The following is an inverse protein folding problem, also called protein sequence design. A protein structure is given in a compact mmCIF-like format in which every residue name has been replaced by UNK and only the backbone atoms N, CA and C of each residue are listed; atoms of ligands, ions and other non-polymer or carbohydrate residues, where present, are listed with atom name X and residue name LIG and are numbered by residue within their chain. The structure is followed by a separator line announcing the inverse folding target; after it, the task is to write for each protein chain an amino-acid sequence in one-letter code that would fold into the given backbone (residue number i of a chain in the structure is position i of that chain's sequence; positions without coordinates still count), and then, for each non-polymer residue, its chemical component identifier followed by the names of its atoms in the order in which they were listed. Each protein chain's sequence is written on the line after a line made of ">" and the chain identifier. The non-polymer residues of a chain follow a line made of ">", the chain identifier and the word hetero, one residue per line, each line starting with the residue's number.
data_IF_587735382506
#
_entry.id   IF_587735382506
#
_cell.length_a   1.000
_cell.length_b   1.000
_cell.length_c   1.000
_cell.angle_alpha   90.00
_cell.angle_beta   90.00
_cell.angle_gamma   90.00
#
_symmetry.space_group_name_H-M   'P 1'
#
loop_
_entity.id
_entity.type
_entity.pdbx_description
1 polymer ?
#
# COMPACT_ATOMS: atom_id res chain seq x y z
N UNK A 1 25.90 14.07 -6.43
CA UNK A 1 25.35 13.83 -7.46
C UNK A 1 25.55 12.33 -7.86
N UNK A 2 26.70 11.45 -8.07
CA UNK A 2 26.77 10.25 -8.63
C UNK A 2 26.09 8.95 -7.86
N UNK A 3 26.17 9.12 -6.11
CA UNK A 3 25.98 8.18 -5.48
C UNK A 3 24.57 8.37 -5.41
N UNK A 4 23.81 9.33 -5.21
CA UNK A 4 22.26 9.02 -5.08
C UNK A 4 21.43 8.31 -5.98
N UNK A 5 21.91 8.75 -7.80
CA UNK A 5 21.56 8.04 -9.12
C UNK A 5 21.48 6.37 -8.76
N UNK A 6 23.13 5.88 -8.56
CA UNK A 6 23.18 4.25 -8.20
C UNK A 6 22.18 3.54 -7.30
N UNK A 7 21.91 4.52 -6.28
CA UNK A 7 21.16 4.49 -5.07
C UNK A 7 19.74 3.82 -5.35
N UNK A 8 19.02 5.17 -6.12
CA UNK A 8 17.82 5.18 -6.68
C UNK A 8 17.73 3.83 -7.92
N UNK A 9 18.85 3.27 -8.70
CA UNK A 9 18.74 2.39 -9.83
C UNK A 9 18.60 1.24 -8.51
N UNK A 10 19.34 0.78 -8.07
CA UNK A 10 19.57 -0.58 -6.90
C UNK A 10 17.31 -0.51 -6.24
N UNK A 11 17.47 0.75 -5.70
CA UNK A 11 16.10 0.59 -5.23
C UNK A 11 15.04 0.37 -6.28
N UNK A 12 14.99 0.63 -7.17
CA UNK A 12 14.11 0.07 -8.68
C UNK A 12 14.11 -1.05 -9.05
N UNK A 13 15.49 -1.93 -9.17
CA UNK A 13 15.89 -3.03 -9.57
C UNK A 13 14.71 -4.06 -8.15
N UNK A 14 15.31 -3.79 -6.96
CA UNK A 14 14.73 -4.24 -5.96
C UNK A 14 13.28 -4.21 -6.27
N UNK A 15 12.89 -3.48 -6.74
CA UNK A 15 11.15 -3.09 -6.42
C UNK A 15 10.71 -4.08 -7.47
N UNK A 16 11.28 -4.43 -9.02
CA UNK A 16 10.89 -5.12 -9.54
C UNK A 16 10.78 -6.54 -9.26
N UNK A 17 12.39 -7.06 -8.62
CA UNK A 17 11.93 -7.79 -8.23
C UNK A 17 11.30 -8.63 -7.21
N UNK A 18 10.60 -6.95 -6.34
CA UNK A 18 9.69 -7.51 -5.25
C UNK A 18 8.37 -8.00 -6.54
N UNK A 19 7.88 -6.86 -7.50
CA UNK A 19 6.82 -7.07 -8.45
C UNK A 19 6.50 -8.39 -8.67
N UNK A 20 7.63 -8.73 -9.41
CA UNK A 20 7.54 -9.86 -9.77
C UNK A 20 7.22 -11.14 -9.25
N UNK A 21 7.71 -11.05 -7.76
CA UNK A 21 7.71 -12.13 -6.43
C UNK A 21 6.19 -12.01 -6.12
N UNK A 22 5.34 -10.85 -6.03
CA UNK A 22 4.09 -10.56 -5.99
C UNK A 22 3.28 -11.16 -7.12
N UNK A 23 3.24 -11.05 -8.22
CA UNK A 23 2.34 -11.16 -9.22
C UNK A 23 2.71 -12.68 -9.51
N UNK A 24 3.78 -13.88 -9.25
CA UNK A 24 3.65 -14.87 -8.74
C UNK A 24 2.99 -15.53 -7.79
N UNK A 25 2.85 -14.88 -6.97
CA UNK A 25 1.90 -15.35 -5.83
C UNK A 25 0.74 -14.92 -5.91
N UNK A 26 -0.05 -13.97 -6.34
CA UNK A 26 -0.96 -13.23 -6.26
C UNK A 26 -2.14 -14.04 -6.97
N UNK A 27 -2.75 -15.10 -6.49
CA UNK A 27 -4.11 -15.47 -6.82
C UNK A 27 -5.64 -15.03 -6.44
N UNK A 28 -6.16 -14.07 -6.94
CA UNK A 28 -7.32 -13.48 -6.36
C UNK A 28 -8.34 -14.90 -5.87
N UNK A 29 -8.72 -15.70 -6.44
CA UNK A 29 -9.48 -16.90 -6.23
C UNK A 29 -9.12 -17.38 -4.89
N UNK A 30 -7.59 -18.29 -4.84
CA UNK A 30 -7.40 -18.30 -3.61
C UNK A 30 -7.45 -17.35 -2.45
N UNK A 31 -7.18 -16.46 -3.05
CA UNK A 31 -7.51 -15.01 -1.62
C UNK A 31 -8.99 -14.82 -1.06
N UNK A 32 -9.93 -14.81 -2.07
CA UNK A 32 -11.05 -15.07 -1.69
C UNK A 32 -11.70 -16.36 -0.70
N UNK A 33 -11.28 -17.55 -1.35
CA UNK A 33 -11.22 -18.59 -1.05
C UNK A 33 -10.74 -18.81 0.78
N UNK A 34 -9.48 -17.66 0.77
CA UNK A 34 -8.86 -17.42 2.15
C UNK A 34 -9.49 -16.38 2.92
N UNK A 35 -10.29 -15.71 2.22
CA UNK A 35 -10.97 -15.12 3.49
C UNK A 35 -12.24 -15.42 3.70
N UNK A 36 -13.05 -16.21 3.01
CA UNK A 36 -14.29 -16.96 3.24
C UNK A 36 -13.50 -18.04 4.42
N UNK A 37 -12.63 -18.85 4.65
CA UNK A 37 -12.01 -19.64 5.44
C UNK A 37 -12.07 -18.86 6.65
N UNK A 38 -11.59 -17.50 6.75
CA UNK A 38 -11.35 -16.88 7.38
C UNK A 38 -12.26 -16.48 8.83
N UNK A 39 -13.47 -16.07 8.09
CA UNK A 39 -15.11 -15.69 8.78
C UNK A 39 -15.45 -16.66 9.34
N UNK A 40 -14.86 -18.08 8.56
CA UNK A 40 -15.56 -19.09 9.11
C UNK A 40 -14.77 -20.44 10.00
N UNK A 41 -13.49 -19.98 9.86
CA UNK A 41 -12.26 -20.45 11.29
C UNK A 41 -11.32 -19.41 11.94
N UNK A 42 -11.20 -19.52 12.89
CA UNK A 42 -10.30 -18.96 13.85
C UNK A 42 -8.77 -19.12 13.62
N UNK A 43 -8.39 -19.44 12.87
CA UNK A 43 -7.11 -19.94 12.37
C UNK A 43 -6.03 -19.43 12.21
N UNK A 44 -6.28 -18.12 11.34
CA UNK A 44 -5.13 -16.96 11.02
C UNK A 44 -4.71 -16.00 12.08
N UNK A 45 -3.20 -16.33 12.37
CA UNK A 45 -3.15 -14.76 12.69
C UNK A 45 -3.02 -13.31 12.37
N UNK A 46 -3.97 -13.12 12.74
CA UNK A 46 -3.93 -11.35 13.06
C UNK A 46 -2.05 -11.17 13.22
N UNK A 47 -2.06 -10.27 12.23
CA UNK A 47 -0.41 -9.42 12.08
C UNK A 47 -0.11 -8.17 12.37
N UNK A 48 -1.93 -7.42 12.38
CA UNK A 48 -1.92 -5.99 12.71
C UNK A 48 -3.24 -5.47 12.69
N UNK A 49 -3.50 -4.53 13.23
CA UNK A 49 -4.80 -3.42 13.28
C UNK A 49 -4.41 -2.32 13.02
N UNK A 50 -4.87 -2.01 12.17
CA UNK A 50 -5.01 -0.10 11.90
C UNK A 50 -6.55 0.29 12.38
N UNK A 51 -6.35 1.48 12.21
CA UNK A 51 -8.19 1.96 12.32
C UNK A 51 -9.01 1.66 11.43
N UNK A 52 -8.51 1.69 9.95
CA UNK A 52 -9.45 1.16 8.65
C UNK A 52 -9.17 -0.33 8.07
N UNK A 53 -8.33 -1.17 8.28
CA UNK A 53 -8.28 -2.38 8.17
C UNK A 53 -7.59 -3.14 9.23
N UNK A 54 -7.73 -5.08 8.87
CA UNK A 54 -7.15 -5.83 9.89
C UNK A 54 -6.34 -6.61 8.88
N UNK A 55 -5.24 -6.87 9.02
CA UNK A 55 -4.41 -7.23 8.30
C UNK A 55 -3.59 -9.08 8.88
N UNK A 56 -3.95 -9.66 7.89
CA UNK A 56 -3.77 -11.04 7.95
C UNK A 56 -2.41 -11.67 7.32
N UNK A 57 -1.57 -12.22 7.48
CA UNK A 57 -0.69 -13.00 7.19
C UNK A 57 -1.23 -14.19 5.86
N UNK A 58 -0.75 -14.19 4.60
CA UNK A 58 -1.15 -15.40 3.58
C UNK A 58 0.40 -15.57 3.35
N UNK A 59 0.89 -17.08 3.91
CA UNK A 59 1.76 -17.82 3.22
C UNK A 59 1.76 -18.11 1.85
N UNK A 60 2.89 -18.15 1.39
CA UNK A 60 3.34 -18.62 -0.07
C UNK A 60 3.52 -19.91 0.17
N UNK A 61 2.32 -21.03 -0.58
CA UNK A 61 3.00 -22.34 -0.60
C UNK A 61 4.07 -22.56 -1.21
N UNK A 62 4.50 -22.30 -2.45
CA UNK A 62 5.94 -22.41 -2.64
C UNK A 62 7.83 -22.09 -1.67
N UNK A 63 7.14 -21.36 -0.83
CA UNK A 63 8.57 -20.29 0.28
C UNK A 63 9.04 -19.25 -0.43
N UNK A 64 7.57 -18.74 -1.58
CA UNK A 64 7.93 -17.61 -2.06
C UNK A 64 7.92 -16.40 -1.27
N UNK A 65 6.93 -15.59 -1.86
CA UNK A 65 6.42 -13.94 -1.03
C UNK A 65 5.04 -13.99 0.07
N UNK A 66 5.34 -13.92 1.31
CA UNK A 66 4.07 -14.04 1.46
C UNK A 66 3.23 -12.69 1.71
N UNK A 67 1.90 -12.80 1.70
CA UNK A 67 1.40 -11.68 1.30
C UNK A 67 0.50 -11.05 2.39
N UNK A 68 0.06 -9.80 2.58
CA UNK A 68 -0.54 -9.62 3.84
C UNK A 68 -2.12 -9.08 3.31
N UNK A 69 -2.82 -9.30 3.85
CA UNK A 69 -4.55 -9.73 3.04
C UNK A 69 -5.47 -8.47 3.87
N UNK A 70 -5.27 -7.18 3.89
CA UNK A 70 -5.95 -6.15 4.49
C UNK A 70 -7.56 -6.00 3.93
N UNK A 71 -7.75 -6.36 5.24
CA UNK A 71 -10.01 -6.30 4.96
C UNK A 71 -10.19 -5.32 5.91
N UNK A 72 -10.73 -4.36 4.97
CA UNK A 72 -11.61 -3.12 5.45
C UNK A 72 -12.55 -3.16 6.95
N UNK A 73 -12.58 -2.25 7.69
CA UNK A 73 -13.07 -2.71 8.75
C UNK A 73 -14.50 -1.77 8.42
N UNK A 74 -15.63 -1.87 9.07
CA UNK A 74 -16.81 -1.39 9.30
C UNK A 74 -16.45 0.85 9.17
N UNK A 75 -16.03 1.04 9.92
CA UNK A 75 -15.19 2.30 9.79
C UNK A 75 -14.64 2.70 8.57
N UNK A 76 -14.19 1.65 8.11
CA UNK A 76 -13.92 2.62 6.71
C UNK A 76 -15.07 2.91 5.37
N UNK A 77 -15.94 2.22 5.55
CA UNK A 77 -17.10 2.18 5.17
C UNK A 77 -18.09 3.62 5.56
N UNK A 78 -17.85 4.02 6.72
CA UNK A 78 -18.93 5.16 7.55
C UNK A 78 -18.78 6.35 6.60
N UNK A 79 -17.66 6.79 5.81
CA UNK A 79 -17.83 7.73 5.30
C UNK A 79 -18.39 7.41 3.81
N UNK A 80 -19.25 6.58 3.03
CA UNK A 80 -19.92 6.26 2.43
C UNK A 80 -19.80 5.73 0.97
N UNK A 81 -20.84 4.88 0.34
CA UNK A 81 -20.01 3.89 -0.90
C UNK A 81 -18.89 5.19 -1.70
N UNK A 82 -19.54 6.25 -2.18
CA UNK A 82 -18.83 7.13 -2.96
C UNK A 82 -17.24 7.28 -2.30
N UNK A 83 -17.00 7.43 -1.52
CA UNK A 83 -15.77 7.38 -0.58
C UNK A 83 -14.76 6.46 -0.87
N UNK A 84 -15.91 5.00 -0.92
CA UNK A 84 -14.57 4.04 -1.48
C UNK A 84 -14.45 3.92 -2.46
N UNK A 85 -15.84 4.03 -3.50
CA UNK A 85 -15.20 4.31 -5.09
C UNK A 85 -14.04 5.09 -5.19
N UNK A 86 -14.05 6.39 -4.82
CA UNK A 86 -12.67 7.27 -5.07
C UNK A 86 -12.08 6.58 -4.32
N UNK A 87 -11.47 6.19 -3.19
CA UNK A 87 -10.41 5.39 -2.55
C UNK A 87 -9.94 4.40 -3.60
N UNK A 88 -10.39 3.40 -4.23
CA UNK A 88 -10.68 2.52 -5.11
C UNK A 88 -10.18 3.15 -6.86
N UNK A 89 -10.27 3.62 -6.84
CA UNK A 89 -10.10 4.95 -8.23
C UNK A 89 -8.95 5.30 -7.52
N UNK A 90 -8.44 6.12 -6.85
CA UNK A 90 -7.38 6.28 -6.06
C UNK A 90 -6.04 5.48 -6.39
N UNK A 91 -6.20 4.52 -5.79
CA UNK A 91 -5.29 3.24 -5.27
C UNK A 91 -5.26 2.31 -6.94
N UNK A 92 -6.27 2.23 -8.42
CA UNK A 92 -5.77 2.20 -9.67
C UNK A 92 -5.20 2.95 -10.21
N UNK A 93 -5.08 3.88 -10.02
CA UNK A 93 -4.49 5.46 -10.42
C UNK A 93 -2.70 5.06 -9.82
N UNK A 94 -2.79 5.25 -8.56
CA UNK A 94 -1.27 5.07 -7.53
C UNK A 94 -0.63 3.84 -8.28
N UNK A 95 -1.17 2.39 -8.37
CA UNK A 95 -0.72 1.13 -8.77
C UNK A 95 0.11 1.43 -9.97
N UNK A 96 0.13 2.48 -11.43
CA UNK A 96 0.66 2.88 -12.26
C UNK A 96 1.84 3.36 -12.07
N UNK A 97 2.12 4.08 -10.58
CA UNK A 97 3.18 5.10 -11.04
C UNK A 97 4.77 4.26 -10.87
N UNK A 98 5.31 4.39 -11.11
CA UNK A 98 6.80 3.89 -10.85
C UNK A 98 7.55 4.89 -9.78
N UNK A 99 7.45 4.16 -8.37
CA UNK A 99 8.43 5.17 -7.65
C UNK A 99 8.57 4.48 -6.06
N UNK A 100 10.15 4.15 -5.94
CA UNK A 100 11.09 3.74 -4.71
C UNK A 100 10.37 2.84 -3.83
N UNK A 101 9.19 3.90 -3.15
CA UNK A 101 8.54 3.54 -2.27
C UNK A 101 6.84 3.27 -2.00
N UNK A 102 6.82 2.96 -3.81
CA UNK A 102 5.20 2.09 -4.11
C UNK A 102 5.85 0.87 -4.07
N UNK A 103 5.19 0.25 -3.42
CA UNK A 103 4.97 -1.64 -3.28
C UNK A 103 4.13 -1.93 -4.53
N UNK A 104 3.92 -3.14 -5.24
CA UNK A 104 3.01 -3.88 -5.76
C UNK A 104 1.77 -4.32 -5.07
N UNK A 105 1.02 -3.84 -5.09
CA UNK A 105 -0.69 -3.87 -4.18
C UNK A 105 -1.90 -4.09 -5.46
N UNK A 106 -2.27 -4.44 -4.73
CA UNK A 106 -3.88 -5.00 -5.75
C UNK A 106 -5.32 -4.66 -4.60
N UNK A 107 -5.99 -4.23 -5.37
CA UNK A 107 -7.42 -4.05 -4.74
C UNK A 107 -8.43 -5.21 -5.24
N UNK A 108 -8.96 -5.71 -4.13
CA UNK A 108 -10.08 -6.73 -4.90
C UNK A 108 -11.69 -6.13 -3.80
N UNK A 109 -12.54 -6.21 -4.79
CA UNK A 109 -13.76 -5.86 -4.77
C UNK A 109 -14.70 -7.12 -4.95
N UNK A 110 -15.44 -7.12 -3.02
CA UNK A 110 -16.01 -8.92 -3.28
C UNK A 110 -17.57 -8.10 -3.13
N UNK A 111 -18.58 -9.41 -2.51
CA UNK A 111 -20.13 -9.11 -2.54
C UNK A 111 -20.11 -7.89 -1.05
N UNK A 112 -21.31 -7.45 -0.97
CA UNK A 112 -21.49 -6.67 -0.30
C UNK A 112 -20.85 -5.70 0.16
N UNK A 113 -19.91 -5.05 -0.75
CA UNK A 113 -19.51 -3.87 -0.66
C UNK A 113 -17.89 -4.23 -0.51
N UNK A 114 -17.44 -5.59 0.30
CA UNK A 114 -15.95 -5.77 0.83
C UNK A 114 -15.10 -5.37 0.14
N UNK A 115 -14.12 -4.67 0.53
CA UNK A 115 -12.77 -4.39 0.48
C UNK A 115 -11.63 -4.73 0.62
N UNK A 116 -10.74 -5.98 -0.23
CA UNK A 116 -9.76 -6.60 0.54
C UNK A 116 -8.56 -5.76 -0.36
N UNK A 117 -7.50 -5.17 0.29
CA UNK A 117 -6.32 -4.62 0.05
C UNK A 117 -5.22 -5.57 -0.04
N UNK A 118 -4.47 -5.86 -0.94
CA UNK A 118 -3.39 -7.03 -0.72
C UNK A 118 -2.17 -6.54 -1.46
N UNK A 119 -1.12 -6.67 -0.48
CA UNK A 119 0.36 -6.29 -0.83
C UNK A 119 0.88 -7.39 -0.12
N UNK A 120 2.64 -7.31 -0.55
CA UNK A 120 3.75 -7.60 0.11
C UNK A 120 3.49 -7.87 1.54
N UNK A 121 4.06 -9.00 2.00
CA UNK A 121 3.59 -9.01 3.75
C UNK A 121 5.19 -8.84 4.28
N UNK A 122 5.37 -7.81 5.11
CA UNK A 122 7.04 -7.11 5.84
C UNK A 122 6.85 -7.47 7.10
N UNK A 123 7.80 -8.41 7.63
CA UNK A 123 7.99 -8.46 9.12
C UNK A 123 8.81 -7.59 9.67
N UNK A 124 9.38 -6.24 8.81
CA UNK A 124 10.01 -5.59 9.60
C UNK A 124 9.92 -3.92 9.48
N UNK A 125 9.70 -3.72 10.95
CA UNK A 125 9.76 -1.59 10.84
C UNK A 125 10.85 -1.70 10.56
N UNK A 126 11.01 -0.54 9.52
CA UNK A 126 12.60 0.45 9.91
C UNK A 126 12.65 1.33 11.01
N UNK A 127 13.97 1.21 11.56
CA UNK A 127 13.95 1.93 12.95
C UNK A 127 13.44 3.86 12.72
N UNK A 128 13.57 3.75 13.90
CA UNK A 128 13.00 5.74 13.41
C UNK A 128 14.02 6.14 12.86
N UNK A 129 15.40 6.04 13.05
CA UNK A 129 16.49 7.03 12.63
C UNK A 129 16.69 6.74 10.94
N UNK A 130 16.28 5.76 10.37
CA UNK A 130 16.03 5.17 9.30
C UNK A 130 14.82 5.84 8.07
N UNK A 131 13.78 5.98 9.24
CA UNK A 131 12.68 6.63 8.86
C UNK A 131 13.16 8.15 8.96
N UNK A 132 13.82 8.53 9.70
CA UNK A 132 13.76 9.94 10.01
C UNK A 132 15.58 10.69 8.96
N UNK A 133 15.71 9.37 8.72
CA UNK A 133 16.93 9.96 7.79
C UNK A 133 16.69 10.94 6.28
N UNK A 134 17.55 11.84 6.31
CA UNK A 134 17.53 12.95 4.82
C UNK A 134 16.88 12.26 3.54
N UNK A 135 17.63 11.37 3.41
CA UNK A 135 17.17 10.19 2.02
C UNK A 135 15.87 9.77 2.47
N UNK A 136 15.51 9.14 3.26
CA UNK A 136 14.23 8.70 3.50
C UNK A 136 13.31 10.30 3.13
N UNK A 137 13.24 11.01 3.85
CA UNK A 137 12.21 12.17 3.75
C UNK A 137 12.35 12.67 2.26
N UNK A 138 13.60 12.42 1.73
CA UNK A 138 13.56 13.11 0.29
C UNK A 138 12.86 12.20 -0.79
N UNK A 139 12.62 10.61 -0.23
CA UNK A 139 11.89 9.87 -1.23
C UNK A 139 10.75 10.26 -0.62
N UNK A 140 10.21 10.49 0.49
CA UNK A 140 8.56 10.66 0.84
C UNK A 140 8.14 12.05 -0.14
N UNK A 141 9.23 13.03 -0.10
CA UNK A 141 8.33 14.57 -0.68
C UNK A 141 8.56 14.10 -1.90
N UNK A 142 9.28 13.52 -2.69
CA UNK A 142 8.87 12.58 -4.25
C UNK A 142 8.33 12.03 -4.23
N UNK A 143 7.47 11.36 -3.49
CA UNK A 143 6.64 10.22 -3.68
C UNK A 143 4.86 11.07 -3.55
N UNK A 144 5.42 12.38 -2.63
CA UNK A 144 4.00 13.26 -2.65
C UNK A 144 3.91 14.29 -3.38
N UNK A 145 4.59 14.30 -3.99
CA UNK A 145 4.70 15.22 -5.59
C UNK A 145 4.79 14.22 -6.41
N UNK A 146 4.93 13.64 -6.58
CA UNK A 146 4.40 12.50 -7.79
C UNK A 146 2.80 12.19 -7.53
N UNK A 147 2.25 12.21 -6.20
CA UNK A 147 0.85 11.82 -5.68
C UNK A 147 0.20 12.63 -6.30
N UNK A 148 0.65 14.19 -5.90
CA UNK A 148 -0.08 15.31 -6.62
C UNK A 148 -0.15 15.78 -8.03
N UNK A 149 1.09 15.11 -8.50
CA UNK A 149 0.70 15.68 -9.99
C UNK A 149 -0.01 14.78 -10.55
N UNK A 150 -0.66 13.43 -9.56
CA UNK A 150 -1.93 12.89 -10.25
C UNK A 150 -2.91 13.23 -9.55
N UNK A 151 -3.02 14.13 -8.97
CA UNK A 151 -4.44 14.86 -8.55
C UNK A 151 -4.99 14.07 -7.23
N UNK A 152 -3.77 13.51 -6.11
CA UNK A 152 -3.95 12.89 -5.01
C UNK A 152 -3.37 13.21 -4.13
N UNK A 153 -3.70 13.04 -3.10
CA UNK A 153 -2.82 13.42 -1.35
C UNK A 153 -2.86 12.47 -0.62
N UNK A 154 -2.12 12.21 0.37
CA UNK A 154 -2.07 11.28 1.57
C UNK A 154 -1.15 12.09 2.75
N UNK A 155 -1.85 11.96 3.86
CA UNK A 155 -2.12 12.57 5.03
C UNK A 155 -0.24 12.52 5.42
N UNK A 156 0.16 13.24 6.60
CA UNK A 156 1.58 13.37 6.57
C UNK A 156 2.04 12.02 7.42
N UNK A 157 1.11 11.18 7.90
CA UNK A 157 1.48 9.70 8.57
C UNK A 157 2.28 8.73 7.73
N UNK A 158 3.12 8.58 7.01
CA UNK A 158 3.68 7.55 6.10
C UNK A 158 4.15 6.17 7.06
N UNK A 159 3.34 5.51 7.00
CA UNK A 159 3.86 4.25 7.48
C UNK A 159 4.72 3.64 6.29
N UNK A 160 6.38 3.34 6.93
CA UNK A 160 7.08 3.00 5.77
C UNK A 160 7.51 1.15 7.10
N UNK A 161 7.32 0.08 6.09
CA UNK A 161 8.05 -1.32 6.51
C UNK A 161 8.76 -1.93 4.95
N UNK A 162 9.57 -2.88 5.31
CA UNK A 162 10.64 -3.32 4.83
C UNK A 162 10.13 -5.10 4.28
N UNK A 163 10.04 -5.08 3.16
CA UNK A 163 10.51 -6.33 2.81
C UNK A 163 11.16 -6.86 1.80
N UNK A 164 12.19 -7.96 2.27
CA UNK A 164 13.27 -7.90 1.93
C UNK A 164 14.10 -6.95 1.46
N UNK A 165 14.31 -6.35 2.33
CA UNK A 165 15.13 -5.18 2.78
C UNK A 165 14.75 -3.78 1.65
N UNK A 166 13.60 -3.94 0.83
CA UNK A 166 13.67 -2.76 0.35
C UNK A 166 12.07 -1.78 0.93
N UNK A 167 12.47 -1.19 1.11
CA UNK A 167 11.26 0.19 2.21
C UNK A 167 10.43 0.80 0.84
N UNK A 168 8.95 0.48 1.49
CA UNK A 168 7.46 1.14 1.25
C UNK A 168 6.85 1.24 1.79
N UNK A 169 5.91 2.07 1.35
CA UNK A 169 4.54 2.41 2.01
C UNK A 169 3.57 1.39 2.37
N UNK A 170 2.55 1.27 2.91
CA UNK A 170 2.13 0.05 3.84
C UNK A 170 0.72 0.59 3.42
N UNK A 171 0.25 1.40 3.87
CA UNK A 171 -0.87 2.38 4.28
C UNK A 171 -1.41 3.06 3.74
N UNK A 172 -2.45 3.15 2.92
CA UNK A 172 -2.95 4.17 1.78
C UNK A 172 -4.28 4.43 2.02
N UNK A 173 -4.52 4.01 3.40
CA UNK A 173 -6.37 4.31 3.68
C UNK A 173 -6.73 5.70 4.17
N UNK A 174 -5.82 6.44 3.78
CA UNK A 174 -6.04 7.96 3.97
C UNK A 174 -6.03 8.90 2.70
N UNK A 175 -5.84 8.10 1.46
CA UNK A 175 -5.68 8.42 0.03
C UNK A 175 -6.45 9.03 -0.53
N UNK A 176 -6.51 10.30 -0.64
CA UNK A 176 -7.98 11.32 -1.33
C UNK A 176 -7.63 11.85 -2.56
N UNK A 177 -8.60 12.91 -2.95
CA UNK A 177 -8.40 13.43 -4.12
C UNK A 177 -7.83 14.79 -3.74
N UNK A 178 -6.61 15.10 -4.39
CA UNK A 178 -6.13 16.93 -3.99
C UNK A 178 -7.13 17.78 -4.03
N UNK A 179 -7.69 18.68 -3.02
CA UNK A 179 -8.42 19.62 -3.63
C UNK A 179 -8.44 20.76 -4.64
N UNK A 180 -8.86 21.01 -5.22
CA UNK A 180 -8.90 21.66 -6.57
C UNK A 180 -8.15 23.22 -6.26
N UNK A 181 -7.41 23.59 -6.39
CA UNK A 181 -6.70 24.52 -6.18
C UNK A 181 -7.70 25.77 -6.20
N UNK A 182 -8.09 26.58 -5.75
CA UNK A 182 -8.66 27.70 -5.14
C UNK A 182 -7.59 28.51 -5.40
N UNK A 183 -6.94 28.89 -6.51
CA UNK A 183 -6.82 29.84 -6.99
C UNK A 183 -7.18 31.23 -6.55
N UNK A 184 -6.39 32.16 -5.69
CA UNK A 184 -6.86 32.90 -5.20
C UNK A 184 -7.72 33.94 -6.18
N UNK A 185 -9.35 34.21 -6.14
CA UNK A 185 -9.97 35.01 -6.92
C UNK A 185 -9.39 36.35 -6.71
N UNK A 186 -8.57 36.69 -7.41
CA UNK A 186 -7.67 38.62 -8.08
C UNK A 186 -9.34 38.71 -7.65
N UNK A 187 -10.14 39.84 -6.83
CA UNK A 187 -10.77 40.62 -6.66
C UNK A 187 -10.09 41.81 -7.50
#
# INVERSE_FOLDING_TARGET
>A
MQDISKEIHVLMRRRESLVEAFYRGFDPSRLWQEWDLSEHKAKRALTGEGRHFRSYRIPSPSGGLDLALNVAKPCFYSAGPQNIRNWIKACKSVKKLQHPLLPPFEVLEGLNDLVLFVMPYCEEALSLSEQNSPKMSAQINSLRDLLASEGWMMDDYWQLRTCRGYPFVIDFSELKEKPASSAPRLR
#
